data_IF_345782606840
#
_entry.id   IF_345782606840
#
_cell.length_a   1.000
_cell.length_b   1.000
_cell.length_c   1.000
_cell.angle_alpha   90.00
_cell.angle_beta   90.00
_cell.angle_gamma   90.00
#
_symmetry.space_group_name_H-M   'P 1'
#
loop_
_entity.id
_entity.type
_entity.pdbx_description
1 polymer ?
#
# COMPACT_ATOMS: atom_id res chain seq x y z
N UNK A 1 -18.13 13.59 -0.68
CA UNK A 1 -17.59 11.57 -0.73
C UNK A 1 -16.26 12.14 -0.34
N UNK A 2 -16.02 10.79 0.67
CA UNK A 2 -14.41 10.37 0.48
C UNK A 2 -14.30 9.13 -0.14
N UNK A 3 -13.22 9.07 -1.72
CA UNK A 3 -12.86 7.81 -2.13
C UNK A 3 -11.46 7.82 -2.03
N UNK A 4 -11.11 5.56 -2.12
CA UNK A 4 -9.83 5.97 -1.83
C UNK A 4 -8.81 5.69 -3.47
N UNK A 5 -7.92 7.03 -2.83
CA UNK A 5 -7.29 7.09 -4.31
C UNK A 5 -5.93 6.21 -4.64
N UNK A 6 -5.30 5.56 -3.43
CA UNK A 6 -4.39 4.49 -3.55
C UNK A 6 -4.72 3.87 -2.69
N UNK A 7 -3.91 2.49 -3.07
CA UNK A 7 -3.55 1.75 -2.04
C UNK A 7 -2.82 0.71 -2.78
N UNK A 8 -1.66 1.01 -2.28
CA UNK A 8 -0.16 -0.19 -2.79
C UNK A 8 0.63 0.22 -1.82
N UNK A 9 2.09 -0.22 -1.75
CA UNK A 9 3.63 -0.24 -1.17
C UNK A 9 3.46 1.62 -0.76
N UNK A 10 4.66 1.27 0.16
CA UNK A 10 4.87 2.30 0.52
C UNK A 10 6.16 3.01 -0.42
N UNK A 11 7.08 2.48 -0.59
CA UNK A 11 8.23 2.34 -1.87
C UNK A 11 8.61 1.29 -2.30
N UNK A 12 9.76 1.33 -2.79
CA UNK A 12 10.06 -0.34 -3.55
C UNK A 12 11.23 -1.21 -2.63
N UNK A 13 11.44 -0.33 -1.35
CA UNK A 13 12.11 -1.50 -0.50
C UNK A 13 11.81 -2.43 0.61
N UNK A 14 12.74 -3.59 0.24
CA UNK A 14 12.15 -5.20 1.00
C UNK A 14 13.21 -5.48 1.93
N UNK A 15 12.61 -6.49 2.72
CA UNK A 15 13.56 -6.98 3.60
C UNK A 15 14.71 -7.71 2.20
N UNK A 16 15.92 -7.34 1.98
CA UNK A 16 17.07 -8.68 1.64
C UNK A 16 16.61 -7.47 0.38
N UNK A 17 16.59 -6.34 -0.13
CA UNK A 17 16.95 -5.86 -1.46
C UNK A 17 17.56 -4.33 -0.93
N UNK A 18 18.74 -3.96 -1.86
CA UNK A 18 19.45 -2.64 -2.02
C UNK A 18 18.14 -1.40 -2.12
N UNK A 19 17.50 -1.42 -2.10
CA UNK A 19 16.09 -0.10 -1.96
C UNK A 19 16.59 0.39 -0.94
N UNK A 20 16.82 1.51 -0.76
CA UNK A 20 16.47 2.69 0.58
C UNK A 20 14.84 2.91 0.52
N UNK A 21 14.72 3.12 1.86
CA UNK A 21 13.04 2.90 2.20
C UNK A 21 13.21 4.78 1.91
N UNK A 22 12.54 5.24 1.44
CA UNK A 22 12.21 6.49 0.92
C UNK A 22 10.78 6.74 0.70
N UNK A 23 9.78 5.81 1.28
CA UNK A 23 8.34 6.43 0.67
C UNK A 23 7.72 6.91 -0.61
N UNK A 24 8.43 7.08 -1.40
CA UNK A 24 8.79 7.67 -2.88
C UNK A 24 7.12 7.39 -3.69
N UNK A 25 6.35 5.96 -3.20
CA UNK A 25 5.20 6.12 -4.16
C UNK A 25 4.14 6.19 -2.94
N UNK A 26 4.02 6.50 -1.35
CA UNK A 26 2.73 6.83 -0.66
C UNK A 26 3.10 7.97 -0.80
N UNK A 27 4.77 8.75 -0.81
CA UNK A 27 4.58 10.71 -1.09
C UNK A 27 4.27 11.31 -2.06
N UNK A 28 4.26 10.20 -3.03
CA UNK A 28 3.21 10.87 -4.69
C UNK A 28 2.62 10.81 -5.42
N UNK A 29 1.21 9.95 -4.36
CA UNK A 29 -0.05 9.43 -4.43
C UNK A 29 -0.26 11.03 -3.48
N UNK A 30 0.33 11.36 -2.09
CA UNK A 30 -0.57 11.99 -1.00
C UNK A 30 -0.06 13.39 -2.26
N UNK A 31 1.17 14.07 -2.00
CA UNK A 31 1.41 15.06 -2.91
C UNK A 31 0.42 15.31 -4.20
N UNK A 32 0.07 14.56 -5.14
CA UNK A 32 -0.89 14.48 -6.13
C UNK A 32 -2.02 14.51 -5.21
N UNK A 33 -2.44 14.09 -4.14
CA UNK A 33 -3.62 14.77 -3.46
C UNK A 33 -3.89 15.95 -3.03
N UNK A 34 -3.31 16.26 -2.86
CA UNK A 34 -2.77 17.80 -1.66
C UNK A 34 -2.74 18.94 -3.53
N UNK A 35 -2.59 18.39 -4.62
CA UNK A 35 -1.76 19.25 -5.56
C UNK A 35 -3.06 19.36 -6.21
N UNK A 36 -3.89 18.63 -6.19
CA UNK A 36 -5.44 18.25 -6.98
C UNK A 36 -5.04 17.89 -8.02
N UNK A 37 -3.99 17.09 -8.43
CA UNK A 37 -3.66 16.45 -9.47
C UNK A 37 -4.21 15.00 -9.47
N UNK A 38 -4.67 14.00 -10.61
CA UNK A 38 -4.57 13.07 -10.12
C UNK A 38 -3.69 11.56 -10.06
N UNK A 39 -3.67 11.16 -8.89
CA UNK A 39 -3.00 9.39 -8.30
C UNK A 39 -2.86 9.29 -9.71
N UNK A 40 -1.31 8.30 -9.07
CA UNK A 40 -1.12 7.18 -10.61
C UNK A 40 -2.15 6.09 -10.70
N UNK A 41 -2.40 5.42 -11.58
CA UNK A 41 -3.10 4.30 -11.64
C UNK A 41 -2.31 3.01 -11.32
N UNK A 42 -1.01 3.29 -11.77
CA UNK A 42 -0.16 1.96 -11.72
C UNK A 42 0.33 1.89 -9.88
N UNK A 43 -0.46 1.05 -9.56
CA UNK A 43 0.01 1.10 -7.60
C UNK A 43 0.17 -0.13 -7.49
N UNK A 44 1.41 -0.41 -7.62
CA UNK A 44 1.99 -1.71 -6.89
C UNK A 44 1.22 -1.81 -5.61
N UNK A 45 1.01 -3.38 -5.04
CA UNK A 45 0.25 -3.81 -4.04
C UNK A 45 1.41 -3.89 -2.76
N UNK A 46 1.14 -3.67 -1.71
CA UNK A 46 2.23 -3.54 -0.66
C UNK A 46 2.35 -5.12 -0.28
N UNK A 47 3.41 -5.40 -0.01
CA UNK A 47 3.58 -7.19 1.05
C UNK A 47 4.45 -6.83 2.50
N UNK A 48 3.62 -7.58 3.13
CA UNK A 48 4.06 -8.18 4.64
C UNK A 48 3.37 -9.36 5.22
N UNK A 49 3.67 -9.56 6.63
CA UNK A 49 3.07 -10.74 7.12
C UNK A 49 1.40 -10.36 6.89
N UNK A 50 0.41 -11.40 7.06
CA UNK A 50 -0.78 -11.50 6.63
C UNK A 50 -0.83 -10.83 8.34
N UNK A 51 -2.39 -10.02 8.44
CA UNK A 51 -3.10 -9.67 9.51
C UNK A 51 -2.88 -10.92 10.36
N UNK A 52 -2.75 -10.48 11.65
CA UNK A 52 -3.09 -11.83 12.68
C UNK A 52 -4.68 -12.00 13.34
N UNK A 53 -5.57 -12.39 12.36
CA UNK A 53 -6.70 -12.68 12.82
C UNK A 53 -7.04 -13.60 14.02
N UNK A 54 -7.74 -13.10 14.59
CA UNK A 54 -8.71 -13.71 15.78
C UNK A 54 -9.45 -14.73 15.13
N UNK A 55 -9.25 -16.46 16.04
CA UNK A 55 -9.66 -17.56 15.45
C UNK A 55 -11.25 -17.37 14.80
N UNK A 56 -11.74 -17.88 13.86
CA UNK A 56 -12.92 -17.65 13.37
C UNK A 56 -13.34 -16.08 13.16
N UNK A 57 -12.51 -15.14 13.14
CA UNK A 57 -12.29 -13.74 12.36
C UNK A 57 -11.93 -13.67 11.04
N UNK A 58 -11.21 -14.76 10.57
CA UNK A 58 -10.48 -14.40 9.49
C UNK A 58 -11.34 -14.29 8.64
N UNK A 59 -11.47 -13.35 7.38
CA UNK A 59 -12.15 -13.10 5.99
C UNK A 59 -12.20 -14.30 5.51
N UNK A 60 -12.86 -14.59 4.12
CA UNK A 60 -12.93 -15.28 3.28
C UNK A 60 -12.32 -15.84 2.20
N UNK A 61 -11.19 -15.09 2.26
CA UNK A 61 -10.08 -15.02 1.07
C UNK A 61 -8.85 -15.02 1.80
N UNK A 62 -9.08 -15.62 3.42
CA UNK A 62 -8.35 -16.41 4.32
C UNK A 62 -8.18 -17.96 3.88
N UNK A 63 -7.12 -18.29 2.73
CA UNK A 63 -7.35 -20.26 2.78
C UNK A 63 -6.57 -20.14 3.73
N UNK A 64 -6.74 -21.23 4.88
CA UNK A 64 -5.58 -21.87 5.85
C UNK A 64 -4.80 -22.76 4.68
#
# INVERSE_FOLDING_TARGET
QRELVYRGQFDASRPNNDVPVDGSALRSAVDAVLSDQPVTTDQVPSLGCNIKWKSGQEPDYFST
#
